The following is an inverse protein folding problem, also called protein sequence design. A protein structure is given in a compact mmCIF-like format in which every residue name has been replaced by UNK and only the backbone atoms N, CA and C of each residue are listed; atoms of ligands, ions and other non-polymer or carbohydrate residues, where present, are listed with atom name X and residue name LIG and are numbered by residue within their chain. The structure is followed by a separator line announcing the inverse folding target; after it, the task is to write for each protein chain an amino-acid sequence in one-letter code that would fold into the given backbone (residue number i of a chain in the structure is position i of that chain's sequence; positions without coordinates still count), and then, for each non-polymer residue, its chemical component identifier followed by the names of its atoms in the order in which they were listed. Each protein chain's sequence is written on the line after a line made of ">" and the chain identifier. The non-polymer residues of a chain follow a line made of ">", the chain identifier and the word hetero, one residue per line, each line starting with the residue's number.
data_IF_063353536225
#
_entry.id   IF_063353536225
#
_cell.length_a   1.000
_cell.length_b   1.000
_cell.length_c   1.000
_cell.angle_alpha   90.00
_cell.angle_beta   90.00
_cell.angle_gamma   90.00
#
_symmetry.space_group_name_H-M   'P 1'
#
loop_
_entity.id
_entity.type
_entity.pdbx_description
1 polymer ?
#
# COMPACT_ATOMS: atom_id res chain seq x y z
N UNK A 1 36.09 0.64 5.73
CA UNK A 1 35.04 0.66 6.64
C UNK A 1 33.65 0.68 6.27
N UNK A 2 33.25 -0.09 6.39
CA UNK A 2 31.95 -0.85 5.82
C UNK A 2 30.60 0.14 6.34
N UNK A 3 30.07 1.06 5.63
CA UNK A 3 28.36 1.62 6.08
C UNK A 3 27.37 1.00 6.44
N UNK A 4 27.34 0.31 7.62
CA UNK A 4 27.18 -0.55 7.87
C UNK A 4 24.81 0.78 8.32
N UNK A 5 24.43 0.03 6.60
CA UNK A 5 23.09 0.28 6.94
C UNK A 5 22.59 -0.89 7.77
N UNK A 6 21.67 -0.45 9.17
CA UNK A 6 21.35 -1.49 9.73
C UNK A 6 20.42 -2.43 9.26
N UNK A 7 20.38 -3.36 8.35
CA UNK A 7 18.90 -4.20 8.22
C UNK A 7 17.91 -4.42 8.71
N UNK A 8 17.75 -4.01 9.91
CA UNK A 8 16.61 -4.28 10.83
C UNK A 8 16.01 -2.90 11.03
N UNK A 9 16.51 -1.84 10.77
CA UNK A 9 15.73 -0.70 10.63
C UNK A 9 14.08 -0.33 10.28
N UNK A 10 13.51 0.04 11.24
CA UNK A 10 11.92 -0.02 10.04
C UNK A 10 12.32 0.77 8.94
N UNK A 11 11.90 0.28 7.17
CA UNK A 11 11.72 0.87 6.07
C UNK A 11 10.82 1.23 5.53
N UNK A 12 10.19 2.95 5.35
CA UNK A 12 9.78 3.21 4.73
C UNK A 12 8.96 3.28 3.53
N UNK A 13 7.66 2.21 3.06
CA UNK A 13 7.39 1.78 1.86
C UNK A 13 6.01 2.70 1.52
N UNK A 14 6.21 3.11 0.28
CA UNK A 14 4.86 3.33 -0.48
C UNK A 14 4.46 2.05 -1.35
N UNK A 15 3.05 1.66 -1.19
CA UNK A 15 2.17 0.69 -1.18
C UNK A 15 1.03 1.40 -2.44
N UNK A 16 1.00 0.76 -3.74
CA UNK A 16 -0.07 1.40 -4.47
C UNK A 16 -1.49 0.37 -4.17
N UNK A 17 -2.62 1.38 -4.08
CA UNK A 17 -3.76 0.36 -4.27
C UNK A 17 -4.71 0.48 -5.05
N UNK A 18 -5.39 -0.22 -5.67
CA UNK A 18 -6.48 -0.25 -6.59
C UNK A 18 -7.37 -0.84 -6.58
N UNK A 19 -8.96 -0.55 -7.01
CA UNK A 19 -9.54 -1.49 -6.83
C UNK A 19 -10.76 -0.91 -8.06
N UNK A 20 -11.34 -1.99 -9.07
CA UNK A 20 -12.58 -1.41 -10.22
C UNK A 20 -13.49 -2.23 -10.19
N UNK A 21 -13.67 -3.30 -8.84
CA UNK A 21 -14.93 -3.84 -8.74
C UNK A 21 -15.62 -3.43 -7.49
N UNK A 22 -17.23 -4.06 -7.44
CA UNK A 22 -17.77 -4.32 -6.00
C UNK A 22 -17.73 -2.85 -5.96
N UNK A 23 -17.90 -2.86 -4.08
CA UNK A 23 -17.43 -1.15 -3.62
C UNK A 23 -16.07 -0.79 -3.23
N UNK A 24 -15.78 -0.02 -4.62
CA UNK A 24 -14.13 0.06 -4.91
C UNK A 24 -13.65 0.69 -3.54
N UNK A 25 -14.93 1.70 -3.14
CA UNK A 25 -13.81 2.43 -2.06
C UNK A 25 -13.84 2.24 -0.44
N UNK A 26 -14.77 1.01 -0.95
CA UNK A 26 -14.61 0.02 0.58
C UNK A 26 -13.70 -0.52 0.39
N UNK A 27 -13.05 -1.11 -0.77
CA UNK A 27 -12.48 -2.39 -0.71
C UNK A 27 -10.63 -1.76 -0.71
N UNK A 28 -11.17 -0.06 -1.17
CA UNK A 28 -9.34 0.71 -0.26
C UNK A 28 -9.27 1.04 0.92
N UNK A 29 -10.76 0.99 1.62
CA UNK A 29 -10.62 1.22 2.91
C UNK A 29 -10.01 0.19 3.80
N UNK A 30 -10.54 -0.89 3.39
CA UNK A 30 -10.48 -2.06 4.20
C UNK A 30 -9.05 -2.73 3.93
N UNK A 31 -8.17 -2.55 2.57
CA UNK A 31 -6.87 -2.74 2.57
C UNK A 31 -6.61 -1.99 3.51
N UNK A 32 -6.13 -0.40 4.03
CA UNK A 32 -5.21 0.07 4.54
C UNK A 32 -5.64 -0.38 6.24
N UNK A 33 -6.94 -0.78 6.66
CA UNK A 33 -6.80 -1.61 7.53
C UNK A 33 -6.90 -2.08 8.03
N UNK A 34 -6.59 -3.38 6.95
CA UNK A 34 -5.56 -4.47 6.89
C UNK A 34 -4.27 -4.87 7.05
N UNK A 35 -3.55 -3.34 6.00
CA UNK A 35 -2.49 -3.40 6.13
C UNK A 35 -1.90 -2.67 8.05
N UNK A 36 -2.77 -1.93 8.73
CA UNK A 36 -2.91 -1.63 9.73
C UNK A 36 -2.47 -2.40 11.05
N UNK A 37 -3.80 -3.60 10.68
CA UNK A 37 -3.32 -5.09 11.52
C UNK A 37 -2.94 -5.86 11.38
N UNK A 38 -1.19 -5.69 10.19
CA UNK A 38 -0.24 -6.52 10.39
C UNK A 38 0.75 -6.19 11.90
N UNK A 39 1.39 -7.16 12.06
CA UNK A 39 2.28 -6.94 13.12
C UNK A 39 3.63 -6.42 12.44
N UNK A 40 4.47 -5.45 13.42
CA UNK A 40 5.06 -5.15 12.22
C UNK A 40 5.28 -3.76 11.29
N UNK A 41 3.97 -3.59 10.75
CA UNK A 41 3.59 -2.34 9.96
C UNK A 41 2.90 -1.56 10.67
N UNK A 42 3.46 -0.21 10.20
CA UNK A 42 2.25 0.90 10.91
C UNK A 42 2.16 1.94 9.50
N UNK A 43 1.01 2.36 9.10
CA UNK A 43 0.56 3.05 8.54
C UNK A 43 0.39 4.56 9.29
N UNK A 44 1.31 5.15 7.77
CA UNK A 44 1.62 6.13 8.24
C UNK A 44 0.69 7.88 7.72
N UNK A 45 0.31 7.33 6.35
CA UNK A 45 -0.60 8.39 5.17
C UNK A 45 -1.25 7.66 4.49
N UNK A 46 -2.51 8.04 3.92
CA UNK A 46 -2.77 7.70 2.73
C UNK A 46 -2.68 8.66 1.88
N UNK A 47 -2.35 8.48 0.51
CA UNK A 47 -3.16 9.84 -0.30
C UNK A 47 -4.74 9.73 -0.39
N UNK A 48 -4.87 11.34 -1.21
CA UNK A 48 -6.35 11.38 -1.47
C UNK A 48 -6.72 9.64 -2.81
N UNK A 49 -7.83 9.28 -2.74
CA UNK A 49 -8.38 8.32 -3.85
C UNK A 49 -8.42 9.17 -5.26
N UNK A 50 -8.18 9.05 -6.56
CA UNK A 50 -8.48 8.96 -7.58
C UNK A 50 -9.13 8.01 -8.40
N UNK A 51 -9.77 8.96 -9.64
CA UNK A 51 -10.21 7.52 -10.31
C UNK A 51 -9.53 7.52 -11.53
N UNK A 52 -9.51 6.86 -12.17
CA UNK A 52 -8.62 6.37 -13.47
C UNK A 52 -9.31 5.65 -14.57
N UNK A 53 -9.16 5.89 -16.10
CA UNK A 53 -9.12 4.86 -16.75
C UNK A 53 -8.55 3.48 -16.89
N UNK A 54 -8.88 2.86 -16.69
CA UNK A 54 -8.32 0.98 -16.96
C UNK A 54 -6.67 1.08 -17.98
N UNK A 55 -6.40 0.57 -17.89
CA UNK A 55 -4.96 0.28 -18.96
C UNK A 55 -4.87 -1.33 -19.48
N UNK A 56 -4.83 -0.98 -20.85
CA UNK A 56 -4.97 -2.24 -21.41
C UNK A 56 -6.70 -2.66 -22.11
N UNK A 57 -7.03 -3.80 -21.77
CA UNK A 57 -8.46 -4.05 -22.23
C UNK A 57 -9.58 -3.11 -21.74
N UNK A 58 -10.98 -3.27 -22.04
CA UNK A 58 -12.09 -2.78 -21.52
C UNK A 58 -12.52 -3.18 -20.41
N UNK A 59 -12.43 -2.32 -19.26
CA UNK A 59 -12.88 -2.62 -18.13
C UNK A 59 -13.04 -1.50 -17.18
N UNK A 60 -13.70 -1.65 -16.31
CA UNK A 60 -14.67 -0.35 -15.49
C UNK A 60 -13.35 0.22 -14.86
N UNK A 61 -13.95 1.87 -14.76
CA UNK A 61 -12.77 2.56 -14.04
C UNK A 61 -12.38 2.67 -12.65
N UNK A 62 -10.86 2.48 -12.28
CA UNK A 62 -10.07 2.25 -11.46
C UNK A 62 -10.43 3.12 -10.16
N UNK A 63 -10.76 3.37 -8.93
CA UNK A 63 -10.39 4.25 -7.38
C UNK A 63 -8.66 3.58 -7.30
N UNK A 64 -7.75 4.14 -7.33
CA UNK A 64 -6.25 4.02 -6.36
C UNK A 64 -6.24 5.30 -5.57
N UNK A 65 -5.44 4.74 -5.16
CA UNK A 65 -4.28 5.51 -4.02
C UNK A 65 -3.41 4.90 -3.71
N UNK A 66 -2.50 5.65 -2.58
CA UNK A 66 -1.05 5.51 -2.34
C UNK A 66 -1.07 5.15 -1.01
N UNK A 67 -0.50 4.60 -0.07
CA UNK A 67 -0.11 4.26 1.17
C UNK A 67 1.26 4.30 1.70
N UNK A 68 1.70 5.49 2.58
CA UNK A 68 2.50 4.64 3.02
C UNK A 68 3.14 4.43 4.57
N UNK A 69 3.81 3.54 4.71
CA UNK A 69 4.00 2.54 5.60
C UNK A 69 5.28 2.55 6.09
N UNK A 70 5.20 2.69 7.42
CA UNK A 70 7.07 1.84 7.82
C UNK A 70 6.32 0.59 8.53
N UNK A 71 7.81 -0.25 8.19
CA UNK A 71 7.35 -1.87 8.29
C UNK A 71 9.01 -2.11 8.84
N UNK A 72 8.59 -2.93 10.07
CA UNK A 72 9.82 -3.84 10.67
C UNK A 72 9.86 -4.94 9.96
N UNK A 73 9.28 -5.34 8.95
CA UNK A 73 9.14 -6.78 8.08
C UNK A 73 10.46 -6.21 6.62
N UNK A 74 11.25 -7.09 6.66
CA UNK A 74 12.11 -7.40 5.24
C UNK A 74 10.96 -7.28 4.49
N UNK A 75 10.91 -6.93 2.90
CA UNK A 75 10.15 -7.00 1.63
C UNK A 75 9.90 -8.16 1.13
N UNK A 76 10.34 -9.08 1.51
CA UNK A 76 9.67 -10.60 1.40
C UNK A 76 8.49 -10.84 1.87
N UNK A 77 8.60 -10.81 3.09
CA UNK A 77 7.60 -10.88 4.45
C UNK A 77 6.13 -9.79 4.11
N UNK A 78 6.82 -8.82 3.57
CA UNK A 78 5.61 -7.30 3.03
C UNK A 78 4.71 -7.74 1.80
N UNK A 79 5.40 -8.86 1.07
CA UNK A 79 4.73 -9.19 -0.52
C UNK A 79 3.17 -9.99 -0.02
#
# INVERSE_FOLDING_TARGET
>A
MANGVDERAPKRVVIGLGSNLGDRAENLRRAVRSLGAIDGVRVLRASPIYETEPLGPPQGRFLNAAVLVESALDLRALL
#
